data_IF_395747877588
#
_entry.id   IF_395747877588
#
_cell.length_a   1.000
_cell.length_b   1.000
_cell.length_c   1.000
_cell.angle_alpha   90.00
_cell.angle_beta   90.00
_cell.angle_gamma   90.00
#
_symmetry.space_group_name_H-M   'P 1'
#
loop_
_entity.id
_entity.type
_entity.pdbx_description
1 polymer ?
#
# COMPACT_ATOMS: atom_id res chain seq x y z
N UNK A 1 12.47 28.65 -11.41
CA UNK A 1 11.28 29.05 -10.89
C UNK A 1 11.87 29.93 -10.14
N UNK A 2 11.39 31.65 -9.93
CA UNK A 2 11.38 32.28 -9.28
C UNK A 2 10.31 33.01 -8.37
N UNK A 3 10.33 33.76 -7.98
CA UNK A 3 9.04 34.46 -7.24
C UNK A 3 8.56 35.34 -8.15
N UNK A 4 8.87 36.00 -9.41
CA UNK A 4 8.30 36.48 -10.33
C UNK A 4 7.51 35.74 -11.04
N UNK A 5 7.81 34.18 -11.25
CA UNK A 5 7.21 33.48 -12.12
C UNK A 5 6.07 33.19 -11.75
N UNK A 6 5.95 32.50 -9.87
CA UNK A 6 4.61 32.47 -9.26
C UNK A 6 3.94 33.32 -9.29
N UNK A 7 4.20 34.70 -9.27
CA UNK A 7 3.13 35.70 -9.27
C UNK A 7 2.60 35.80 -10.44
N UNK A 8 3.61 35.95 -11.20
CA UNK A 8 2.77 35.70 -13.07
C UNK A 8 1.86 34.26 -13.34
N UNK A 9 2.35 33.49 -12.73
CA UNK A 9 1.00 31.97 -12.26
C UNK A 9 -0.34 32.43 -11.35
N UNK A 10 0.02 33.20 -11.07
CA UNK A 10 -1.32 33.34 -9.82
C UNK A 10 -1.00 33.05 -9.20
N UNK A 11 -0.10 32.19 -8.32
CA UNK A 11 0.26 30.95 -7.48
C UNK A 11 0.97 31.86 -5.83
N UNK A 12 0.85 33.15 -5.83
CA UNK A 12 1.65 33.86 -4.80
C UNK A 12 1.31 35.31 -5.23
N UNK A 13 1.05 35.87 -3.81
CA UNK A 13 0.81 37.14 -4.02
C UNK A 13 1.62 37.76 -2.93
N UNK A 14 2.58 38.63 -2.89
CA UNK A 14 3.12 38.96 -1.94
C UNK A 14 2.98 39.80 -0.85
N UNK A 15 1.61 40.73 -0.78
CA UNK A 15 0.90 41.37 -0.40
C UNK A 15 -0.43 40.50 0.66
N UNK A 16 -0.34 39.11 0.08
CA UNK A 16 -0.92 38.20 1.02
C UNK A 16 -0.54 38.30 2.66
N UNK A 17 -1.36 37.64 3.70
CA UNK A 17 -0.99 38.09 5.12
C UNK A 17 -0.14 36.22 5.37
N UNK A 18 -0.62 35.04 4.53
CA UNK A 18 0.49 33.97 4.75
C UNK A 18 1.32 33.85 3.55
N UNK A 19 1.83 34.99 2.86
CA UNK A 19 2.70 35.05 1.60
C UNK A 19 4.35 34.53 2.20
N UNK A 20 4.62 34.31 3.13
CA UNK A 20 5.66 33.84 4.05
C UNK A 20 5.65 32.28 3.62
N UNK A 21 4.32 31.84 3.98
CA UNK A 21 4.51 30.16 3.89
C UNK A 21 4.20 29.65 2.67
N UNK A 22 3.07 30.52 1.94
CA UNK A 22 3.13 30.44 0.56
C UNK A 22 3.86 30.36 -0.42
N UNK A 23 5.10 30.93 -0.08
CA UNK A 23 6.51 31.37 -0.85
C UNK A 23 6.89 29.87 -0.26
N UNK A 24 7.79 29.38 0.69
CA UNK A 24 8.46 28.66 1.73
C UNK A 24 7.42 27.28 0.62
N UNK A 25 6.02 26.97 0.34
CA UNK A 25 5.55 25.51 0.01
C UNK A 25 6.28 25.46 -1.90
N UNK A 26 6.02 26.98 -2.28
CA UNK A 26 6.12 26.37 -3.46
C UNK A 26 7.59 26.24 -4.00
N UNK A 27 8.81 27.10 -3.40
CA UNK A 27 9.98 26.71 -3.10
C UNK A 27 10.18 25.28 -3.05
N UNK A 28 9.43 25.05 -2.13
CA UNK A 28 9.78 23.09 -1.60
C UNK A 28 9.19 22.33 -2.57
N UNK A 29 8.22 22.61 -3.12
CA UNK A 29 8.10 22.02 -4.14
C UNK A 29 8.48 22.15 -5.60
N UNK A 30 9.00 23.33 -5.86
CA UNK A 30 10.06 23.19 -6.73
C UNK A 30 10.98 22.58 -6.19
N UNK A 31 11.62 22.57 -5.25
CA UNK A 31 13.34 21.73 -4.74
C UNK A 31 12.99 19.66 -4.80
N UNK A 32 11.33 19.88 -5.58
CA UNK A 32 11.05 17.99 -5.36
C UNK A 32 10.64 17.75 -6.55
N UNK A 33 10.69 19.37 -7.83
CA UNK A 33 10.80 18.72 -9.30
C UNK A 33 9.39 18.35 -9.22
N UNK A 34 8.54 19.24 -8.81
CA UNK A 34 7.07 19.35 -9.21
C UNK A 34 6.90 20.82 -10.36
N UNK A 35 6.75 20.94 -10.95
CA UNK A 35 6.79 22.05 -12.65
C UNK A 35 5.57 22.74 -12.14
N UNK A 36 5.65 24.01 -13.06
CA UNK A 36 4.91 24.81 -12.70
C UNK A 36 3.65 24.52 -13.38
N UNK A 37 3.38 24.18 -14.08
CA UNK A 37 2.02 23.39 -14.60
C UNK A 37 1.51 23.16 -13.76
N UNK A 38 1.82 21.95 -13.04
CA UNK A 38 1.58 20.43 -11.99
C UNK A 38 1.08 21.72 -10.14
N UNK A 39 2.13 22.61 -10.05
CA UNK A 39 0.91 23.58 -9.17
C UNK A 39 -0.04 24.45 -9.49
N UNK A 40 -0.09 24.57 -10.67
CA UNK A 40 -0.96 25.79 -11.37
C UNK A 40 -2.57 24.87 -11.16
N UNK A 41 -2.03 23.41 -11.65
CA UNK A 41 -3.47 21.84 -12.34
C UNK A 41 -3.68 21.56 -10.55
N UNK A 42 -2.95 21.62 -9.53
CA UNK A 42 -2.90 21.13 -8.47
C UNK A 42 -3.76 22.57 -7.05
N UNK A 43 -3.34 23.58 -7.51
CA UNK A 43 -3.96 24.39 -6.56
C UNK A 43 -5.24 24.76 -7.24
N UNK A 44 -5.61 24.94 -8.17
CA UNK A 44 -6.95 25.17 -9.22
C UNK A 44 -8.20 23.89 -8.45
N UNK A 45 -7.58 22.68 -7.86
CA UNK A 45 -7.94 21.51 -7.38
C UNK A 45 -8.37 22.09 -5.93
N UNK A 46 -7.10 22.76 -5.07
CA UNK A 46 -6.76 23.07 -3.65
C UNK A 46 -6.29 21.75 -3.02
N UNK A 47 -5.39 20.86 -4.21
CA UNK A 47 -4.53 20.07 -3.51
C UNK A 47 -2.67 20.43 -3.55
N UNK A 48 -2.69 21.48 -3.90
CA UNK A 48 -1.41 21.82 -3.78
C UNK A 48 -0.21 21.56 -2.60
N UNK A 49 -0.46 21.53 -1.78
CA UNK A 49 0.08 20.77 -0.71
C UNK A 49 0.57 19.23 -0.75
N UNK A 50 -0.50 18.61 -1.45
CA UNK A 50 -0.42 17.14 -1.67
C UNK A 50 0.36 16.85 -2.93
N UNK A 51 0.86 18.05 -3.49
CA UNK A 51 1.22 17.17 -5.55
C UNK A 51 2.97 16.67 -5.34
N UNK A 52 3.39 17.18 -4.35
CA UNK A 52 4.69 16.55 -4.03
C UNK A 52 4.78 15.17 -3.53
N UNK A 53 3.57 14.64 -2.79
CA UNK A 53 3.26 13.08 -2.29
C UNK A 53 2.56 12.65 -3.48
N UNK A 54 1.81 13.26 -4.09
CA UNK A 54 1.01 12.71 -5.18
C UNK A 54 2.31 11.80 -6.27
N UNK A 55 3.43 12.26 -6.71
CA UNK A 55 4.32 12.30 -7.52
C UNK A 55 4.98 11.28 -7.03
N UNK A 56 5.24 10.74 -5.51
CA UNK A 56 5.49 9.50 -5.50
C UNK A 56 5.05 8.64 -5.36
N UNK A 57 3.82 8.78 -5.20
CA UNK A 57 2.73 7.41 -5.03
C UNK A 57 2.14 7.43 -6.97
N UNK A 58 2.38 8.43 -7.65
CA UNK A 58 1.44 8.33 -8.89
C UNK A 58 2.45 7.39 -9.62
N UNK A 59 2.33 6.49 -10.29
CA UNK A 59 2.36 5.46 -11.54
C UNK A 59 3.90 6.22 -12.24
N UNK A 60 4.70 6.49 -12.67
CA UNK A 60 5.49 7.38 -12.92
C UNK A 60 5.74 6.72 -14.68
N UNK A 61 5.88 7.46 -15.45
CA UNK A 61 5.67 7.05 -17.08
C UNK A 61 4.43 6.78 -17.77
N UNK A 62 4.67 6.76 -18.95
CA UNK A 62 3.85 5.90 -19.93
C UNK A 62 2.74 5.06 -19.46
N UNK A 63 1.30 5.54 -18.98
CA UNK A 63 0.16 5.16 -18.58
C UNK A 63 -0.03 4.00 -19.95
N UNK A 64 0.11 2.30 -19.72
CA UNK A 64 -0.57 1.60 -20.89
C UNK A 64 -2.51 1.18 -20.53
N UNK A 65 -2.43 0.98 -21.69
CA UNK A 65 -4.00 0.21 -21.56
C UNK A 65 -3.90 -0.99 -21.09
N UNK A 66 -5.35 -1.99 -20.61
CA UNK A 66 -5.37 -3.26 -20.34
C UNK A 66 -5.36 -3.86 -21.84
N UNK A 67 -5.89 -3.50 -22.83
CA UNK A 67 -4.90 -4.50 -24.51
C UNK A 67 -3.36 -4.20 -24.76
N UNK A 68 -2.85 -2.95 -23.85
CA UNK A 68 -1.46 -3.24 -24.22
C UNK A 68 -0.42 -3.77 -23.08
N UNK A 69 -1.23 -3.89 -22.23
CA UNK A 69 -0.61 -4.95 -20.67
C UNK A 69 -1.26 -6.31 -21.35
N UNK A 70 -2.30 -6.78 -21.88
CA UNK A 70 -2.65 -8.07 -22.41
C UNK A 70 -1.79 -8.74 -23.31
N UNK A 71 -1.32 -7.70 -24.74
CA UNK A 71 -0.85 -8.25 -25.72
C UNK A 71 0.84 -8.27 -25.24
N UNK A 72 1.68 -7.53 -23.95
CA UNK A 72 2.83 -7.77 -23.91
C UNK A 72 2.70 -8.73 -22.56
N UNK A 73 2.05 -9.44 -22.18
CA UNK A 73 1.88 -10.45 -21.23
C UNK A 73 1.33 -11.57 -21.60
N UNK A 74 1.55 -11.95 -23.27
CA UNK A 74 0.89 -12.64 -24.29
C UNK A 74 -0.36 -13.28 -23.37
N UNK A 75 -1.04 -12.61 -23.40
CA UNK A 75 -2.94 -12.81 -22.71
C UNK A 75 -3.28 -12.54 -23.89
N UNK A 76 -4.83 -12.89 -24.34
CA UNK A 76 -5.56 -12.49 -24.53
C UNK A 76 -6.33 -11.17 -23.74
N UNK A 77 -7.19 -10.45 -23.92
CA UNK A 77 -7.72 -8.88 -23.66
C UNK A 77 -9.08 -10.27 -22.75
N UNK A 78 -9.36 -10.70 -23.00
CA UNK A 78 -10.73 -11.48 -22.52
C UNK A 78 -9.70 -12.09 -20.59
N UNK A 79 -8.90 -12.96 -21.14
CA UNK A 79 -7.76 -13.37 -19.97
C UNK A 79 -7.26 -12.30 -18.86
N UNK A 80 -7.05 -11.25 -19.27
CA UNK A 80 -6.27 -10.09 -18.67
C UNK A 80 -7.80 -9.31 -18.16
N UNK A 81 -8.33 -9.14 -18.66
CA UNK A 81 -10.26 -8.82 -18.08
C UNK A 81 -10.74 -9.36 -16.99
N UNK A 82 -10.79 -11.10 -16.96
CA UNK A 82 -11.06 -11.39 -16.29
C UNK A 82 -10.05 -11.42 -14.94
N UNK A 83 -8.82 -11.78 -15.31
CA UNK A 83 -7.92 -11.32 -13.74
C UNK A 83 -7.95 -10.36 -13.14
N UNK A 84 -8.04 -9.19 -13.96
CA UNK A 84 -8.43 -7.94 -13.57
C UNK A 84 -9.76 -7.80 -12.52
N UNK A 85 -10.45 -8.37 -13.10
CA UNK A 85 -11.90 -8.21 -12.21
C UNK A 85 -11.74 -9.43 -10.93
N UNK A 86 -11.47 -10.02 -10.69
CA UNK A 86 -10.66 -10.75 -9.65
C UNK A 86 -9.95 -9.89 -8.68
N UNK A 87 -9.41 -9.11 -8.84
CA UNK A 87 -9.13 -8.15 -8.01
C UNK A 87 -9.65 -6.81 -7.39
N UNK A 88 -11.02 -6.51 -7.96
CA UNK A 88 -12.11 -5.62 -7.73
C UNK A 88 -11.52 -4.79 -7.28
N UNK A 89 -10.79 -4.07 -8.49
CA UNK A 89 -10.78 -2.71 -8.25
C UNK A 89 -11.55 -1.54 -8.84
N UNK A 90 -12.99 -2.69 -9.92
CA UNK A 90 -13.96 -2.02 -10.86
C UNK A 90 -13.32 -2.37 -12.06
N UNK A 91 -14.25 -2.53 -13.14
CA UNK A 91 -13.92 -2.71 -14.28
C UNK A 91 -13.36 -1.46 -15.14
N UNK A 92 -12.36 -1.96 -16.14
CA UNK A 92 -11.71 -0.99 -16.71
C UNK A 92 -12.03 -1.01 -18.38
N UNK A 93 -11.96 0.10 -19.19
CA UNK A 93 -12.26 -0.06 -20.31
C UNK A 93 -10.87 -0.49 -21.03
N UNK A 94 -10.96 -1.11 -21.88
CA UNK A 94 -9.80 -1.74 -22.86
C UNK A 94 -8.73 -0.82 -23.33
N UNK A 95 -9.01 0.36 -23.81
CA UNK A 95 -7.88 1.09 -24.14
C UNK A 95 -8.14 2.33 -22.87
N UNK A 96 -8.42 2.35 -22.03
CA UNK A 96 -8.09 3.28 -20.91
C UNK A 96 -6.84 3.07 -20.15
N UNK A 97 -6.18 4.67 -20.61
CA UNK A 97 -4.85 4.35 -19.72
C UNK A 97 -4.98 4.46 -18.12
N UNK A 98 -4.48 3.26 -17.66
CA UNK A 98 -4.36 3.23 -16.07
C UNK A 98 -3.36 2.18 -15.47
N UNK A 99 -2.48 1.03 -16.21
CA UNK A 99 -1.42 0.47 -16.04
C UNK A 99 -0.01 1.28 -16.04
N UNK A 100 0.95 1.16 -15.15
CA UNK A 100 2.49 1.06 -15.96
C UNK A 100 2.95 -0.47 -15.97
N UNK A 101 4.54 0.03 -16.92
CA UNK A 101 4.76 -1.29 -16.82
C UNK A 101 5.51 -2.00 -16.32
N UNK A 102 5.53 -2.19 -15.13
CA UNK A 102 5.42 -2.74 -13.56
C UNK A 102 4.09 -4.24 -13.64
N UNK A 103 2.75 -3.32 -14.18
CA UNK A 103 1.92 -4.09 -13.88
C UNK A 103 1.31 -5.26 -14.60
N UNK A 104 2.47 -5.64 -15.80
CA UNK A 104 2.73 -6.27 -16.97
C UNK A 104 3.61 -7.88 -16.25
N UNK A 105 4.20 -7.49 -15.35
CA UNK A 105 4.65 -8.74 -14.30
C UNK A 105 3.58 -10.06 -13.83
N UNK A 106 2.86 -8.90 -13.05
CA UNK A 106 1.31 -9.33 -12.53
C UNK A 106 0.90 -9.93 -13.53
N UNK A 107 0.20 -9.67 -14.84
CA UNK A 107 -0.75 -10.35 -15.27
C UNK A 107 0.43 -11.55 -15.81
N UNK A 108 1.85 -11.13 -15.72
CA UNK A 108 2.65 -12.43 -16.82
C UNK A 108 2.47 -13.74 -15.51
N UNK A 109 2.74 -13.23 -14.17
CA UNK A 109 2.18 -13.92 -13.19
C UNK A 109 0.92 -14.68 -12.89
N UNK A 110 0.09 -14.42 -12.84
CA UNK A 110 -1.49 -14.52 -13.33
C UNK A 110 -1.34 -15.71 -14.08
N UNK A 111 -0.94 -15.16 -15.59
CA UNK A 111 -1.14 -16.33 -16.67
C UNK A 111 -0.04 -17.79 -16.27
N UNK A 112 1.18 -17.66 -15.95
CA UNK A 112 2.12 -18.77 -15.32
C UNK A 112 1.41 -19.74 -14.37
N UNK A 113 0.49 -18.57 -13.12
CA UNK A 113 -0.16 -19.36 -11.97
C UNK A 113 -1.24 -20.27 -12.94
N UNK A 114 -2.12 -19.65 -13.25
CA UNK A 114 -3.29 -20.37 -14.65
C UNK A 114 -2.68 -21.52 -15.03
N UNK A 115 -1.43 -21.35 -15.45
CA UNK A 115 -0.82 -22.71 -16.27
C UNK A 115 -0.18 -23.62 -15.32
N UNK A 116 0.38 -23.49 -14.17
CA UNK A 116 0.52 -24.58 -13.06
C UNK A 116 -0.71 -24.96 -11.90
N UNK A 117 -1.63 -24.22 -11.59
CA UNK A 117 -2.76 -24.86 -10.51
C UNK A 117 -4.25 -24.32 -11.23
N UNK A 118 -4.18 -24.07 -12.39
CA UNK A 118 -5.51 -24.04 -13.01
C UNK A 118 -6.13 -22.88 -12.64
N UNK A 119 -6.74 -22.27 -13.59
CA UNK A 119 -7.40 -20.94 -13.99
C UNK A 119 -8.25 -20.83 -12.50
N UNK A 120 -9.00 -21.08 -12.30
CA UNK A 120 -10.11 -21.73 -10.85
C UNK A 120 -9.12 -20.78 -9.63
N UNK A 121 -8.56 -21.67 -9.63
CA UNK A 121 -7.58 -21.71 -7.80
C UNK A 121 -7.06 -20.42 -8.18
N UNK A 122 -5.92 -20.43 -8.97
CA UNK A 122 -5.84 -18.81 -9.30
C UNK A 122 -6.56 -17.78 -9.30
N UNK A 123 -7.39 -17.50 -9.57
CA UNK A 123 -8.79 -16.61 -9.33
C UNK A 123 -9.15 -16.34 -8.12
N UNK A 124 -9.27 -17.66 -7.58
CA UNK A 124 -9.65 -17.67 -5.74
C UNK A 124 -8.61 -17.64 -4.99
N UNK A 125 -7.08 -17.85 -5.48
CA UNK A 125 -6.20 -16.78 -4.65
C UNK A 125 -5.95 -15.46 -4.95
N UNK A 126 -5.77 -14.37 -6.63
CA UNK A 126 -6.46 -13.54 -6.70
C UNK A 126 -7.16 -12.95 -5.57
N UNK A 127 -8.57 -13.40 -5.92
CA UNK A 127 -9.34 -12.42 -4.95
C UNK A 127 -9.35 -12.32 -2.92
N UNK A 128 -8.63 -13.77 -2.45
CA UNK A 128 -8.19 -13.31 -1.41
C UNK A 128 -7.13 -12.45 -1.23
N UNK A 129 -5.97 -12.59 -2.01
CA UNK A 129 -5.03 -11.70 -1.68
C UNK A 129 -5.47 -9.92 -2.26
N UNK A 130 -6.36 -9.63 -3.40
CA UNK A 130 -7.00 -8.40 -3.36
C UNK A 130 -7.67 -7.71 -2.07
N UNK A 131 -8.65 -8.69 -1.57
CA UNK A 131 -9.10 -9.01 -0.29
C UNK A 131 -8.50 -8.20 0.64
N UNK A 132 -7.31 -9.21 0.81
CA UNK A 132 -6.35 -9.03 2.21
C UNK A 132 -5.37 -7.48 2.02
N UNK A 133 -5.28 -7.26 0.62
CA UNK A 133 -4.14 -6.04 0.23
C UNK A 133 -5.55 -4.95 0.61
N UNK A 134 -6.52 -5.01 0.16
CA UNK A 134 -7.49 -3.77 0.28
C UNK A 134 -8.12 -3.21 1.80
N UNK A 135 -7.79 -4.42 2.57
CA UNK A 135 -8.09 -4.30 4.14
C UNK A 135 -6.99 -3.54 4.80
N UNK A 136 -5.31 -3.86 4.56
CA UNK A 136 -4.28 -3.26 4.18
C UNK A 136 -4.03 -1.78 4.00
N UNK A 137 -4.79 -1.68 3.15
CA UNK A 137 -4.11 -0.19 2.20
C UNK A 137 -5.72 0.74 3.29
N UNK A 138 -6.94 0.13 3.60
CA UNK A 138 -7.45 1.10 4.67
C UNK A 138 -7.06 1.11 5.69
N UNK A 139 -6.35 -0.28 6.65
CA UNK A 139 -5.84 0.19 7.64
C UNK A 139 -4.58 0.90 7.59
N UNK A 140 -3.61 1.05 6.54
CA UNK A 140 -2.98 2.21 6.10
C UNK A 140 -3.24 3.88 5.89
N UNK A 141 -4.65 3.90 5.58
CA UNK A 141 -5.24 4.95 5.15
C UNK A 141 -5.82 5.45 6.91
N UNK A 142 -6.22 4.63 7.80
CA UNK A 142 -6.66 5.05 8.64
C UNK A 142 -5.61 5.60 9.62
N UNK A 143 -4.13 4.86 9.73
CA UNK A 143 -3.40 5.18 10.45
C UNK A 143 -2.90 6.39 9.84
N UNK A 144 -2.96 6.79 8.55
CA UNK A 144 -2.17 8.00 7.94
C UNK A 144 -3.08 9.19 8.30
N UNK A 145 -4.85 9.17 8.78
CA UNK A 145 -5.91 10.29 8.85
C UNK A 145 -5.45 10.64 10.26
N UNK A 146 -5.41 9.39 11.25
CA UNK A 146 -5.01 9.59 12.81
C UNK A 146 -3.90 10.16 13.27
N UNK A 147 -2.62 9.48 12.55
CA UNK A 147 -1.27 10.27 13.20
C UNK A 147 -1.03 11.16 12.63
N UNK A 148 -1.49 11.74 10.88
CA UNK A 148 -0.17 12.67 10.23
C UNK A 148 -1.91 14.10 10.19
N UNK A 149 -2.74 13.55 9.40
CA UNK A 149 -3.78 14.23 9.05
C UNK A 149 -4.94 15.32 10.04
N UNK A 150 -4.85 14.34 11.12
CA UNK A 150 -5.60 15.13 12.28
C UNK A 150 -5.10 15.89 13.15
N UNK A 151 -3.35 15.42 13.34
CA UNK A 151 -2.67 16.75 14.17
C UNK A 151 -2.31 17.72 13.54
N UNK A 152 -2.05 17.82 12.27
CA UNK A 152 -1.81 18.88 11.65
C UNK A 152 -3.02 19.88 11.30
N UNK A 153 -4.33 19.47 11.29
CA UNK A 153 -5.40 20.45 11.18
C UNK A 153 -5.82 20.52 12.51
N UNK A 154 -5.47 20.15 13.69
CA UNK A 154 -5.57 20.63 15.34
C UNK A 154 -4.79 21.54 15.42
N UNK A 155 -3.51 21.62 15.10
CA UNK A 155 -2.57 22.06 15.34
C UNK A 155 -2.84 23.51 14.17
N UNK A 156 -3.43 23.91 13.16
CA UNK A 156 -3.26 24.93 12.13
C UNK A 156 -2.67 25.50 11.75
N UNK A 157 -1.93 24.20 10.84
CA UNK A 157 -0.09 24.04 10.40
C UNK A 157 -0.06 24.70 8.94
N UNK A 158 0.40 25.25 8.93
CA UNK A 158 1.09 26.09 7.52
C UNK A 158 0.85 24.93 6.18
N UNK A 159 0.80 25.89 5.19
CA UNK A 159 0.59 24.60 3.68
C UNK A 159 1.78 23.86 3.53
N UNK A 160 3.09 24.73 3.76
CA UNK A 160 4.36 24.03 3.78
C UNK A 160 4.39 22.94 4.99
N UNK A 161 3.74 23.07 5.79
CA UNK A 161 4.27 22.13 6.99
C UNK A 161 3.31 20.82 7.06
N UNK A 162 2.00 20.86 6.48
CA UNK A 162 1.45 20.00 5.59
C UNK A 162 2.17 19.15 4.22
N UNK A 163 2.41 19.77 3.51
CA UNK A 163 3.54 19.45 2.10
C UNK A 163 4.63 18.78 2.85
N UNK A 164 5.42 18.75 3.66
CA UNK A 164 6.77 18.07 4.44
C UNK A 164 6.25 17.04 4.82
N UNK A 165 4.98 17.25 5.38
CA UNK A 165 4.72 16.02 6.54
C UNK A 165 3.89 14.63 5.59
N UNK A 166 3.06 15.02 4.56
CA UNK A 166 2.00 14.53 3.58
C UNK A 166 3.51 13.70 2.67
N UNK A 167 4.47 14.73 2.47
CA UNK A 167 5.64 13.89 1.46
C UNK A 167 6.47 12.46 2.30
N UNK A 168 6.86 12.98 3.65
CA UNK A 168 7.15 12.03 4.76
C UNK A 168 6.06 10.60 4.85
N UNK A 169 5.29 11.14 5.12
CA UNK A 169 4.37 9.75 4.67
C UNK A 169 4.37 8.83 3.62
N UNK A 170 4.13 9.60 2.04
CA UNK A 170 4.27 8.89 1.28
C UNK A 170 5.56 8.00 0.64
N UNK A 171 6.68 8.76 1.44
CA UNK A 171 8.10 8.01 1.59
C UNK A 171 7.72 6.35 2.44
N UNK A 172 7.19 7.09 3.19
CA UNK A 172 6.59 5.80 4.31
C UNK A 172 6.50 4.65 3.76
N UNK A 173 5.21 5.02 2.79
CA UNK A 173 3.59 3.85 2.64
C UNK A 173 4.82 3.50 1.21
N UNK A 174 5.75 4.24 0.43
CA UNK A 174 6.62 3.13 -0.66
C UNK A 174 7.59 2.15 -0.43
N UNK A 175 7.65 2.33 1.14
CA UNK A 175 8.64 1.08 2.22
C UNK A 175 7.63 0.03 2.02
N UNK A 176 5.93 0.18 2.19
CA UNK A 176 5.09 -1.39 2.81
C UNK A 176 5.11 -2.44 1.75
N UNK A 177 4.97 -2.44 0.11
CA UNK A 177 5.81 -3.46 -0.29
C UNK A 177 6.66 -4.42 -0.45
N UNK A 178 8.00 -3.96 0.31
CA UNK A 178 9.11 -4.45 0.64
C UNK A 178 8.43 -5.27 1.94
N UNK A 179 8.00 -4.45 3.24
CA UNK A 179 7.46 -5.47 4.69
C UNK A 179 6.57 -6.33 3.98
N UNK A 180 5.80 -6.08 3.16
CA UNK A 180 4.58 -7.22 2.55
C UNK A 180 5.21 -8.29 2.47
N UNK A 181 6.22 -8.46 1.59
CA UNK A 181 6.85 -9.22 0.52
C UNK A 181 8.11 -10.49 1.68
N UNK A 182 8.57 -9.32 2.83
CA UNK A 182 9.08 -10.08 4.26
C UNK A 182 8.04 -10.68 4.79
N UNK A 183 7.16 -11.00 4.97
CA UNK A 183 6.17 -11.48 6.04
C UNK A 183 4.93 -12.29 4.86
N UNK A 184 5.24 -12.50 3.93
CA UNK A 184 4.92 -13.54 2.91
C UNK A 184 5.58 -14.38 2.99
N UNK A 185 7.10 -14.57 3.12
CA UNK A 185 7.98 -15.67 3.63
C UNK A 185 8.24 -16.16 4.44
N UNK A 186 7.94 -15.24 5.74
CA UNK A 186 8.15 -15.87 7.14
C UNK A 186 6.82 -16.34 7.08
N UNK A 187 5.43 -16.26 6.97
CA UNK A 187 3.88 -16.69 6.74
C UNK A 187 3.88 -18.28 6.31
N UNK A 188 4.65 -18.15 5.07
CA UNK A 188 4.93 -19.26 4.20
C UNK A 188 6.18 -20.21 4.94
N UNK A 189 6.94 -19.78 4.98
CA UNK A 189 8.03 -20.96 5.95
C UNK A 189 7.63 -21.37 7.29
N UNK A 190 6.52 -20.46 7.80
CA UNK A 190 6.33 -21.57 9.26
C UNK A 190 5.29 -22.70 8.68
N UNK A 191 4.60 -22.23 7.77
CA UNK A 191 3.70 -23.18 7.40
C UNK A 191 3.94 -24.67 6.71
N UNK A 192 5.40 -24.23 5.33
CA UNK A 192 5.94 -25.46 5.14
C UNK A 192 6.59 -25.80 6.09
N UNK A 193 7.18 -25.79 7.79
CA UNK A 193 7.59 -26.06 8.64
C UNK A 193 6.25 -27.04 9.28
N UNK A 194 5.14 -27.13 9.29
CA UNK A 194 4.05 -27.83 9.93
C UNK A 194 4.03 -29.23 9.36
N UNK A 195 4.01 -28.56 7.57
CA UNK A 195 3.40 -29.56 6.55
C UNK A 195 4.50 -30.68 6.33
N UNK A 196 5.33 -30.79 6.98
CA UNK A 196 6.26 -32.00 6.65
C UNK A 196 5.69 -33.26 7.19
N UNK A 197 4.40 -33.35 7.93
CA UNK A 197 3.57 -33.99 8.50
C UNK A 197 3.03 -34.92 7.63
N UNK A 198 2.75 -34.83 6.39
CA UNK A 198 1.34 -35.20 5.48
C UNK A 198 2.47 -35.69 3.88
N UNK A 199 3.54 -35.61 3.66
CA UNK A 199 4.68 -36.76 3.29
C UNK A 199 5.49 -37.50 4.14
N UNK A 200 4.62 -38.15 4.72
CA UNK A 200 4.82 -39.62 5.44
C UNK A 200 3.95 -40.80 4.93
N UNK A 201 4.19 -41.25 4.44
CA UNK A 201 3.32 -42.82 4.09
C UNK A 201 2.36 -42.97 3.73
N UNK A 202 2.33 -42.93 2.39
CA UNK A 202 0.77 -43.89 2.13
C UNK A 202 0.93 -45.60 2.35
N UNK A 203 0.44 -45.93 3.04
CA UNK A 203 0.17 -47.33 3.76
C UNK A 203 0.36 -48.09 2.97
N UNK A 204 1.26 -49.21 2.04
CA UNK A 204 1.20 -50.12 1.87
C UNK A 204 -0.35 -51.08 2.34
N UNK A 205 -1.07 -51.54 1.84
CA UNK A 205 -2.11 -52.65 2.11
C UNK A 205 -1.96 -53.58 2.84
N UNK A 206 -2.13 -53.21 3.60
CA UNK A 206 -2.23 -54.75 3.99
C UNK A 206 -3.47 -54.75 4.76
N UNK A 207 -4.80 -55.83 4.78
CA UNK A 207 -5.96 -55.96 5.63
C UNK A 207 -5.41 -56.45 6.84
N UNK A 208 -6.14 -55.69 7.93
CA UNK A 208 -6.35 -56.68 9.08
C UNK A 208 -7.18 -55.56 10.06
N UNK A 209 -8.37 -56.33 10.24
CA UNK A 209 -9.66 -55.16 11.30
C UNK A 209 -9.32 -54.75 12.50
N UNK A 210 -10.07 -53.66 12.69
CA UNK A 210 -11.06 -53.37 13.92
C UNK A 210 -11.22 -52.25 14.61
N UNK A 211 -12.57 -51.95 14.84
CA UNK A 211 -13.55 -51.43 15.40
C UNK A 211 -13.11 -49.76 15.53
N UNK A 212 -14.13 -48.97 15.10
CA UNK A 212 -14.93 -47.75 15.93
C UNK A 212 -15.51 -47.86 16.89
N UNK A 213 -14.61 -47.10 17.89
CA UNK A 213 -15.04 -46.25 19.02
C UNK A 213 -15.11 -45.05 19.00
N UNK A 214 -16.43 -44.38 18.58
CA UNK A 214 -16.69 -43.05 18.67
C UNK A 214 -17.24 -42.37 20.33
N UNK A 215 -16.21 -41.71 20.59
CA UNK A 215 -16.59 -40.51 21.83
C UNK A 215 -16.68 -39.22 21.87
N UNK A 216 -18.19 -38.59 21.55
CA UNK A 216 -18.55 -37.17 21.48
C UNK A 216 -18.59 -37.04 23.05
N UNK A 217 -17.73 -36.06 23.27
CA UNK A 217 -18.48 -35.38 24.86
C UNK A 217 -17.92 -33.71 24.45
N UNK A 218 -18.85 -33.22 24.47
CA UNK A 218 -19.34 -31.64 25.08
C UNK A 218 -18.53 -31.14 26.45
N UNK A 219 -18.66 -29.81 26.28
CA UNK A 219 -18.60 -29.26 27.80
C UNK A 219 -17.11 -29.05 28.48
N UNK A 220 -16.96 -27.69 28.31
CA UNK A 220 -17.29 -26.46 28.51
C UNK A 220 -16.26 -25.46 29.41
N UNK A 221 -17.19 -24.38 29.11
CA UNK A 221 -16.14 -23.13 29.67
C UNK A 221 -15.93 -23.13 31.37
N UNK A 222 -14.69 -22.44 31.40
CA UNK A 222 -14.40 -21.39 32.38
C UNK A 222 -13.14 -20.72 31.69
N UNK A 223 -13.45 -18.60 32.22
CA UNK A 223 -12.29 -18.56 32.88
C UNK A 223 -12.71 -18.13 34.55
N UNK A 224 -12.18 -17.68 35.21
CA UNK A 224 -11.13 -16.22 35.81
C UNK A 224 -9.89 -16.22 35.92
N UNK A 225 -9.17 -14.98 36.14
CA UNK A 225 -8.76 -14.23 36.84
C UNK A 225 -7.18 -14.30 37.30
N UNK A 226 -5.94 -13.72 37.33
CA UNK A 226 -5.75 -12.59 38.51
C UNK A 226 -4.82 -11.59 37.39
N UNK A 227 -4.87 -9.84 37.83
CA UNK A 227 -3.22 -9.37 37.75
C UNK A 227 -2.48 -9.57 38.99
N UNK A 228 -1.15 -8.73 38.42
CA UNK A 228 -0.61 -7.88 39.30
C UNK A 228 -0.17 -6.75 38.94
N UNK A 229 -0.13 -5.73 40.54
CA UNK A 229 0.16 -4.37 40.27
C UNK A 229 1.38 -4.22 40.63
N UNK A 230 2.55 -3.54 40.34
CA UNK A 230 3.62 -2.14 41.01
C UNK A 230 4.73 -1.90 39.68
N UNK A 231 4.47 -0.74 39.40
CA UNK A 231 4.67 0.55 39.80
C UNK A 231 6.22 0.93 39.73
N UNK A 232 7.09 1.81 39.02
CA UNK A 232 7.71 2.63 39.20
C UNK A 232 8.22 3.35 38.03
N UNK A 233 8.37 4.60 38.07
CA UNK A 233 8.78 5.86 37.01
C UNK A 233 9.65 5.95 35.79
N UNK A 234 9.66 6.33 35.17
CA UNK A 234 10.59 7.52 34.46
C UNK A 234 11.29 6.88 32.90
N UNK A 235 12.00 7.69 32.34
CA UNK A 235 11.04 8.28 31.29
C UNK A 235 11.14 8.07 29.61
N UNK A 236 10.72 8.73 28.83
CA UNK A 236 10.44 8.73 27.46
C UNK A 236 11.76 8.53 26.51
N UNK A 237 12.02 7.61 25.71
CA UNK A 237 13.22 8.09 24.51
C UNK A 237 12.67 9.83 23.84
N UNK A 238 13.32 10.75 24.54
CA UNK A 238 13.49 12.07 22.63
C UNK A 238 14.66 11.21 22.16
N UNK A 239 14.31 11.37 20.76
CA UNK A 239 15.29 11.02 19.57
C UNK A 239 16.00 12.15 18.92
N UNK A 240 16.99 12.40 19.77
CA UNK A 240 18.24 13.31 19.21
C UNK A 240 18.75 13.43 17.93
N UNK A 241 18.57 14.65 17.29
CA UNK A 241 19.12 14.70 16.10
C UNK A 241 20.71 14.39 16.25
N UNK A 242 21.17 13.73 15.25
CA UNK A 242 22.57 13.67 14.92
C UNK A 242 23.25 14.73 13.51
N UNK A 243 23.80 15.56 14.05
CA UNK A 243 24.40 16.46 13.24
C UNK A 243 26.08 16.37 13.41
N UNK A 244 26.96 15.43 12.09
CA UNK A 244 28.39 15.81 12.34
C UNK A 244 28.70 15.42 10.62
N UNK A 245 28.66 16.64 10.05
CA UNK A 245 30.25 16.58 9.22
C UNK A 245 31.09 17.46 10.24
N UNK A 246 32.60 17.39 9.50
CA UNK A 246 33.00 17.23 8.24
C UNK A 246 33.28 15.99 7.52
#
# INVERSE_FOLDING_TARGET
>A
MDTADYQRAGLYDPDAENAADRLALLEFLAANGVTLEQMIDADAHGTLAGVASNQNMLMQGKLLSLREVAARADMTLEDADEGWRAVGLGAVAPDEPRFVEGDIATFVNYRLACEVFGREATLQFTRVTASSMARLAEAGMASFVSELERPLSEAQATEVEIARTMQAGSLIAAGVPTVLETFYWHHGRRRSSGSRSHVRALPASTASGSRWASSTSSASRRSPFSSPTRSSAGPSPTLKAAHSTP
#
